data_IF_728012051408
#
_entry.id   IF_728012051408
#
_cell.length_a   1.000
_cell.length_b   1.000
_cell.length_c   1.000
_cell.angle_alpha   90.00
_cell.angle_beta   90.00
_cell.angle_gamma   90.00
#
_symmetry.space_group_name_H-M   'P 1'
#
loop_
_entity.id
_entity.type
_entity.pdbx_description
1 polymer ?
#
# COMPACT_ATOMS: atom_id res chain seq x y z
N UNK A 1 1.73 31.70 88.63
CA UNK A 1 2.36 30.69 87.95
C UNK A 1 2.28 30.38 86.38
N UNK A 2 3.13 30.41 85.48
CA UNK A 2 2.89 31.02 84.04
C UNK A 2 1.72 30.03 83.45
N UNK A 3 0.86 30.84 82.73
CA UNK A 3 0.25 30.32 81.44
C UNK A 3 1.36 30.12 80.44
N UNK A 4 1.03 29.23 79.56
CA UNK A 4 2.00 28.86 78.67
C UNK A 4 0.72 27.86 77.45
N UNK A 5 0.05 29.12 76.53
CA UNK A 5 -0.78 28.95 75.28
C UNK A 5 -0.50 27.80 74.39
N UNK A 6 -0.54 26.26 74.12
CA UNK A 6 -0.41 26.09 72.98
C UNK A 6 -0.76 26.23 71.98
N UNK A 7 -0.57 27.08 71.44
CA UNK A 7 -1.19 27.31 70.09
C UNK A 7 -0.21 27.48 68.89
N UNK A 8 0.43 26.37 67.77
CA UNK A 8 1.42 26.43 67.10
C UNK A 8 0.94 24.81 66.12
N UNK A 9 0.62 24.89 65.61
CA UNK A 9 -0.08 23.89 64.45
C UNK A 9 -0.87 24.43 62.96
N UNK A 10 -0.99 25.60 62.56
CA UNK A 10 -1.97 25.87 61.57
C UNK A 10 -1.26 26.00 60.30
N UNK A 11 -0.08 25.96 60.14
CA UNK A 11 1.01 26.31 59.15
C UNK A 11 1.54 25.39 58.21
N UNK A 12 1.73 24.01 59.24
CA UNK A 12 2.20 23.21 58.21
C UNK A 12 0.94 22.16 57.48
N UNK A 13 0.06 22.21 57.25
CA UNK A 13 -0.99 22.04 56.71
C UNK A 13 -1.46 22.19 55.30
N UNK A 14 -1.48 24.23 55.58
CA UNK A 14 -1.25 24.69 54.08
C UNK A 14 -0.97 24.84 52.59
N UNK A 15 0.70 24.04 53.44
CA UNK A 15 1.50 24.19 52.29
C UNK A 15 1.12 22.50 51.96
N UNK A 16 1.18 21.66 52.10
CA UNK A 16 0.72 20.37 51.78
C UNK A 16 -0.78 20.45 51.03
N UNK A 17 -1.91 20.90 50.73
CA UNK A 17 -3.02 20.79 50.42
C UNK A 17 -2.78 21.68 48.90
N UNK A 18 -2.05 23.23 48.96
CA UNK A 18 -1.09 23.89 47.77
C UNK A 18 -0.66 23.50 46.86
N UNK A 19 0.21 22.50 47.59
CA UNK A 19 1.07 21.66 46.42
C UNK A 19 0.57 20.86 45.87
N UNK A 20 -0.56 20.08 46.71
CA UNK A 20 -1.55 18.76 46.15
C UNK A 20 -2.10 19.64 44.96
N UNK A 21 -2.89 20.58 45.01
CA UNK A 21 -3.49 21.35 44.01
C UNK A 21 -2.66 21.74 42.66
N UNK A 22 -1.87 22.01 42.91
CA UNK A 22 -0.41 22.72 41.66
C UNK A 22 0.02 21.19 41.01
N UNK A 23 -0.13 20.08 41.46
CA UNK A 23 0.51 19.02 41.40
C UNK A 23 -0.73 18.68 40.42
N UNK A 24 -2.24 18.33 41.02
CA UNK A 24 -3.06 17.94 40.40
C UNK A 24 -3.12 18.46 38.99
N UNK A 25 -2.71 20.26 39.11
CA UNK A 25 -3.24 21.11 38.07
C UNK A 25 -2.14 20.66 36.80
N UNK A 26 -0.92 20.23 37.13
CA UNK A 26 0.19 20.35 36.20
C UNK A 26 0.12 18.69 35.35
N UNK A 27 -0.59 17.61 36.23
CA UNK A 27 -1.25 16.35 35.62
C UNK A 27 -2.03 16.21 34.87
N UNK A 28 -3.06 17.31 34.99
CA UNK A 28 -3.96 17.61 33.96
C UNK A 28 -4.12 18.31 32.42
N UNK A 29 -3.06 19.98 32.91
CA UNK A 29 -2.87 20.20 31.70
C UNK A 29 -1.98 19.11 30.61
N UNK A 30 -0.82 18.34 31.57
CA UNK A 30 0.32 17.19 30.76
C UNK A 30 -1.17 16.37 29.80
N UNK A 31 -2.11 15.74 30.51
CA UNK A 31 -2.85 14.79 30.60
C UNK A 31 -3.88 15.44 28.46
N UNK A 32 -4.28 17.03 28.45
CA UNK A 32 -4.87 17.40 27.98
C UNK A 32 -3.78 17.61 26.95
N UNK A 33 -2.99 18.21 26.74
CA UNK A 33 -1.81 18.38 26.26
C UNK A 33 -1.56 17.14 25.00
N UNK A 34 -1.24 16.01 25.97
CA UNK A 34 -0.97 14.35 25.63
C UNK A 34 -2.64 14.04 24.23
N UNK A 35 -3.72 14.49 25.22
CA UNK A 35 -4.28 13.83 24.27
C UNK A 35 -4.50 14.74 22.59
N UNK A 36 -4.30 16.21 22.74
CA UNK A 36 -4.26 17.11 21.71
C UNK A 36 -3.46 16.56 21.17
N UNK A 37 -1.93 16.12 21.89
CA UNK A 37 -1.31 15.83 20.31
C UNK A 37 -1.45 14.50 19.79
N UNK A 38 -1.85 13.74 20.61
CA UNK A 38 -2.36 11.87 20.03
C UNK A 38 -3.63 12.40 18.71
N UNK A 39 -4.38 13.23 19.38
CA UNK A 39 -5.53 13.65 17.97
C UNK A 39 -5.06 14.14 17.38
N UNK A 40 -4.48 15.48 17.12
CA UNK A 40 -3.20 15.73 16.08
C UNK A 40 -2.24 14.81 15.42
N UNK A 41 -1.93 14.19 16.06
CA UNK A 41 -0.79 12.89 15.38
C UNK A 41 -2.33 12.02 14.39
N UNK A 42 -2.99 11.47 15.16
CA UNK A 42 -4.25 10.82 14.35
C UNK A 42 -5.19 11.12 13.65
N UNK A 43 -4.77 12.91 13.29
CA UNK A 43 -5.18 13.58 12.31
C UNK A 43 -4.21 13.52 11.31
N UNK A 44 -3.25 13.60 11.04
CA UNK A 44 -2.08 13.15 9.89
C UNK A 44 -1.84 11.76 9.33
N UNK A 45 -2.88 11.40 10.00
CA UNK A 45 -2.47 9.61 9.23
C UNK A 45 -3.78 9.27 8.52
N UNK A 46 -4.24 9.90 7.78
CA UNK A 46 -5.20 9.31 6.79
C UNK A 46 -5.31 10.18 5.29
N UNK A 47 -3.83 10.05 4.76
CA UNK A 47 -4.05 9.58 3.41
C UNK A 47 -4.67 8.67 2.86
N UNK A 48 -5.46 8.72 1.71
CA UNK A 48 -5.89 7.30 1.35
C UNK A 48 -4.74 7.13 -0.02
N UNK A 49 -4.48 5.86 0.94
CA UNK A 49 -3.27 5.46 0.08
C UNK A 49 -4.13 4.74 -1.15
N UNK A 50 -3.71 5.01 -2.86
CA UNK A 50 -4.55 4.29 -3.46
C UNK A 50 -4.64 3.47 -3.44
N UNK A 51 -3.02 2.62 -3.37
CA UNK A 51 -2.66 1.50 -3.38
C UNK A 51 -2.61 0.55 -1.75
N UNK A 52 -3.41 -0.50 -1.32
CA UNK A 52 -3.71 -0.94 -0.28
C UNK A 52 -3.44 -2.33 -0.20
N UNK A 53 -2.31 -2.81 -0.14
CA UNK A 53 -1.32 -4.45 0.45
C UNK A 53 -2.40 -4.68 1.05
N UNK A 54 -3.07 -6.26 1.27
CA UNK A 54 -3.73 -6.75 1.84
C UNK A 54 -3.46 -7.63 2.78
N UNK A 55 -1.59 -7.65 2.31
CA UNK A 55 -1.25 -8.69 3.07
C UNK A 55 -1.32 -10.31 2.51
N UNK A 56 -1.98 -10.87 1.95
CA UNK A 56 -2.25 -12.21 1.40
C UNK A 56 -1.52 -12.30 -0.28
N UNK A 57 -1.01 -10.81 -0.56
CA UNK A 57 -0.58 -11.22 -2.04
C UNK A 57 -0.86 -10.40 -2.69
N UNK A 58 -2.58 -9.70 -2.52
CA UNK A 58 -2.52 -8.66 -3.35
C UNK A 58 -2.74 -7.84 -3.05
N UNK A 59 -3.07 -6.46 -4.16
CA UNK A 59 -2.96 -4.89 -3.68
C UNK A 59 -4.05 -4.45 -4.61
N UNK A 60 -5.10 -3.41 -3.53
CA UNK A 60 -6.29 -2.96 -3.55
C UNK A 60 -6.36 -1.91 -4.66
N UNK A 61 -6.59 -1.25 -5.55
CA UNK A 61 -6.69 -0.04 -6.06
C UNK A 61 -7.73 0.49 -5.76
N UNK A 62 -7.92 1.52 -4.51
CA UNK A 62 -8.93 2.37 -4.32
C UNK A 62 -9.49 3.61 -5.47
N UNK A 63 -8.76 3.61 -6.46
CA UNK A 63 -9.14 4.79 -7.85
C UNK A 63 -9.83 3.93 -8.84
N UNK A 64 -9.42 2.38 -9.39
CA UNK A 64 -10.06 2.08 -10.00
C UNK A 64 -10.71 0.83 -9.70
N UNK A 65 -10.93 0.33 -8.46
CA UNK A 65 -11.94 -0.93 -7.99
C UNK A 65 -11.43 -1.92 -8.56
N UNK A 66 -9.74 -2.27 -8.80
CA UNK A 66 -9.48 -3.33 -9.01
C UNK A 66 -8.79 -3.93 -7.77
N UNK A 67 -8.52 -5.02 -8.12
CA UNK A 67 -7.35 -5.93 -7.34
C UNK A 67 -6.32 -6.46 -7.98
N UNK A 68 -4.83 -6.21 -7.54
CA UNK A 68 -3.93 -6.70 -8.60
C UNK A 68 -3.36 -7.88 -7.37
N UNK A 69 -2.68 -8.73 -8.43
CA UNK A 69 -1.95 -9.41 -7.77
C UNK A 69 -0.39 -8.46 -7.24
N UNK A 70 0.41 -8.54 -6.46
CA UNK A 70 1.37 -8.16 -5.60
C UNK A 70 2.39 -8.00 -6.17
N UNK A 71 2.42 -9.24 -6.95
CA UNK A 71 4.06 -9.79 -7.95
C UNK A 71 3.44 -10.58 -9.10
N UNK A 72 4.55 -10.27 -10.19
CA UNK A 72 4.09 -11.20 -11.09
C UNK A 72 4.18 -12.75 -11.21
N UNK A 73 4.31 -13.76 -12.36
CA UNK A 73 4.71 -14.83 -12.68
C UNK A 73 5.64 -15.57 -12.47
N UNK A 74 6.90 -14.35 -12.06
CA UNK A 74 8.68 -14.42 -12.18
C UNK A 74 8.96 -15.09 -12.89
N UNK A 75 8.65 -15.35 -14.51
CA UNK A 75 9.06 -15.92 -15.28
C UNK A 75 8.68 -15.42 -16.66
N UNK A 76 9.91 -16.29 -18.04
CA UNK A 76 9.45 -15.45 -19.28
C UNK A 76 8.07 -16.83 -19.78
N UNK A 77 6.97 -15.59 -20.29
CA UNK A 77 5.29 -16.66 -20.73
C UNK A 77 4.91 -15.98 -21.67
N UNK A 78 4.92 -17.50 -22.77
CA UNK A 78 3.49 -16.96 -24.16
C UNK A 78 2.63 -16.27 -23.37
N UNK A 79 2.12 -15.48 -24.56
CA UNK A 79 0.33 -14.72 -24.29
C UNK A 79 -0.18 -15.42 -24.16
N UNK A 80 -0.45 -16.84 -24.65
CA UNK A 80 -1.46 -18.02 -24.18
C UNK A 80 -1.17 -18.37 -22.79
N UNK A 81 -0.08 -19.03 -22.55
CA UNK A 81 0.02 -19.72 -21.00
C UNK A 81 -0.30 -18.06 -20.22
N UNK A 82 0.30 -16.82 -20.65
CA UNK A 82 -0.15 -15.84 -19.33
C UNK A 82 -1.58 -16.00 -18.97
N UNK A 83 -2.65 -15.60 -19.85
CA UNK A 83 -4.08 -15.67 -19.96
C UNK A 83 -4.61 -16.97 -18.93
N UNK A 84 -4.22 -17.97 -19.51
CA UNK A 84 -4.63 -19.13 -18.11
C UNK A 84 -3.77 -18.86 -16.96
N UNK A 85 -2.27 -18.72 -16.61
CA UNK A 85 -2.01 -18.04 -15.33
C UNK A 85 -3.15 -16.93 -14.97
N UNK A 86 -3.62 -15.85 -15.55
CA UNK A 86 -4.05 -14.55 -15.19
C UNK A 86 -5.48 -15.46 -14.66
N UNK A 87 -5.89 -16.65 -14.94
CA UNK A 87 -7.72 -16.55 -14.87
C UNK A 87 -7.56 -17.89 -13.82
N UNK A 88 -5.80 -18.27 -13.58
CA UNK A 88 -5.96 -19.09 -11.98
C UNK A 88 -4.55 -18.93 -11.28
N UNK A 89 -4.45 -17.83 -10.96
CA UNK A 89 -3.01 -17.07 -10.19
C UNK A 89 -3.07 -18.38 -8.71
N UNK A 90 -1.74 -18.89 -8.67
CA UNK A 90 -1.41 -19.09 -6.93
C UNK A 90 -1.47 -18.23 -5.77
N UNK A 91 -2.19 -16.97 -5.96
CA UNK A 91 -2.58 -16.25 -4.87
C UNK A 91 -3.28 -15.96 -3.82
N UNK A 92 -3.55 -15.69 -2.71
CA UNK A 92 -4.31 -15.74 -1.78
C UNK A 92 -5.10 -16.76 -1.21
N UNK A 93 -3.95 -17.58 -1.45
CA UNK A 93 -4.81 -19.10 -0.97
C UNK A 93 -5.57 -19.73 -2.41
N UNK A 94 -5.67 -19.30 -3.15
CA UNK A 94 -6.85 -19.39 -4.65
C UNK A 94 -8.70 -18.73 -3.80
N UNK A 95 -8.67 -17.82 -2.96
CA UNK A 95 -9.73 -17.15 -2.41
C UNK A 95 -10.46 -16.58 -3.49
N UNK A 96 -9.85 -15.96 -4.78
CA UNK A 96 -10.74 -15.53 -5.82
C UNK A 96 -10.74 -16.14 -6.93
N UNK A 97 -12.02 -16.36 -7.93
CA UNK A 97 -12.04 -17.67 -8.97
C UNK A 97 -12.06 -16.23 -10.26
N UNK A 98 -12.34 -14.77 -9.96
CA UNK A 98 -12.46 -14.22 -11.27
C UNK A 98 -11.61 -13.29 -11.81
N UNK A 99 -10.23 -13.34 -11.65
CA UNK A 99 -9.30 -13.29 -12.13
C UNK A 99 -9.07 -13.12 -13.42
N UNK A 100 -8.67 -11.95 -14.21
CA UNK A 100 -8.13 -12.26 -15.54
C UNK A 100 -7.09 -11.82 -15.57
N UNK A 101 -6.63 -11.60 -17.07
CA UNK A 101 -5.82 -11.17 -17.53
C UNK A 101 -5.87 -9.51 -17.70
N UNK A 102 -5.06 -8.35 -17.49
CA UNK A 102 -5.16 -7.14 -17.51
C UNK A 102 -5.39 -6.37 -18.76
N UNK A 103 -5.76 -5.37 -18.99
CA UNK A 103 -6.08 -4.73 -20.11
C UNK A 103 -5.05 -3.71 -20.38
N UNK A 104 -4.73 -3.35 -21.57
CA UNK A 104 -3.65 -2.57 -21.78
C UNK A 104 -4.08 -1.20 -20.77
N UNK A 105 -5.06 -0.42 -21.06
CA UNK A 105 -5.47 0.62 -19.95
C UNK A 105 -5.28 0.61 -18.86
N UNK A 106 -5.71 -0.62 -18.43
CA UNK A 106 -5.20 -0.60 -17.09
C UNK A 106 -3.77 -0.87 -16.31
N UNK A 107 -2.67 -1.54 -17.42
CA UNK A 107 -1.42 -1.91 -16.80
C UNK A 107 -0.83 -0.08 -17.38
N UNK A 108 -1.55 0.73 -18.33
CA UNK A 108 -1.01 1.84 -18.04
C UNK A 108 -1.56 2.96 -16.93
N UNK A 109 -2.24 2.00 -16.11
CA UNK A 109 -2.71 3.23 -14.91
C UNK A 109 -1.50 2.55 -13.65
N UNK A 110 -1.69 1.43 -14.00
CA UNK A 110 -0.37 1.83 -13.17
C UNK A 110 1.45 2.08 -13.31
N UNK A 111 1.43 2.51 -14.45
CA UNK A 111 3.06 2.96 -14.92
C UNK A 111 2.94 4.50 -14.11
N UNK A 112 4.19 4.63 -13.99
CA UNK A 112 4.39 6.10 -13.34
C UNK A 112 5.40 6.49 -14.14
N UNK A 113 5.32 7.94 -14.94
CA UNK A 113 5.87 8.67 -16.07
C UNK A 113 6.96 9.59 -15.52
N UNK A 114 7.21 10.01 -13.93
CA UNK A 114 7.83 10.70 -13.25
C UNK A 114 7.42 10.01 -12.01
N UNK A 115 9.22 9.43 -11.75
CA UNK A 115 9.01 9.05 -10.17
C UNK A 115 10.22 8.07 -10.23
N UNK A 116 10.97 6.81 -8.91
CA UNK A 116 12.04 5.93 -8.88
C UNK A 116 11.68 5.22 -9.83
N UNK A 117 12.78 4.67 -10.33
CA UNK A 117 13.06 3.26 -11.09
C UNK A 117 13.40 2.16 -10.23
N UNK A 118 13.08 0.72 -10.38
CA UNK A 118 14.23 -0.21 -9.66
C UNK A 118 14.47 -0.79 -10.91
N UNK A 119 15.92 -1.91 -10.62
CA UNK A 119 16.29 -2.94 -11.48
C UNK A 119 15.50 -4.01 -11.33
N UNK A 120 14.74 -4.70 -12.04
CA UNK A 120 14.55 -6.02 -12.11
C UNK A 120 15.42 -7.27 -12.47
N UNK A 121 15.07 -8.64 -11.80
CA UNK A 121 15.71 -9.72 -12.12
C UNK A 121 16.46 -9.90 -13.71
N UNK A 122 15.56 -9.61 -14.52
CA UNK A 122 16.03 -10.01 -15.76
C UNK A 122 17.06 -8.47 -16.43
N UNK A 123 17.46 -7.40 -15.40
CA UNK A 123 18.53 -6.83 -15.73
C UNK A 123 17.97 -5.34 -16.50
N UNK A 124 16.89 -5.52 -16.39
CA UNK A 124 15.69 -4.06 -16.90
C UNK A 124 15.12 -3.19 -16.13
N UNK A 125 15.21 -2.21 -16.21
CA UNK A 125 14.32 -0.96 -15.44
C UNK A 125 13.16 -0.57 -15.51
N UNK A 126 12.48 -0.82 -14.22
CA UNK A 126 10.77 -0.08 -14.93
C UNK A 126 10.35 0.67 -13.58
N UNK A 127 9.18 1.58 -14.57
CA UNK A 127 8.44 2.12 -13.23
C UNK A 127 7.06 1.66 -13.25
N UNK A 128 6.77 1.60 -12.06
CA UNK A 128 5.42 0.79 -11.19
C UNK A 128 5.09 1.28 -10.13
N UNK A 129 4.05 1.81 -9.79
CA UNK A 129 3.81 1.77 -8.32
C UNK A 129 4.23 1.09 -7.20
N UNK A 130 5.04 0.91 -6.27
CA UNK A 130 5.92 0.20 -5.30
C UNK A 130 4.85 -0.96 -4.23
N UNK A 131 3.65 -0.64 -4.46
CA UNK A 131 2.86 -1.80 -3.99
C UNK A 131 2.74 -3.37 -4.87
N UNK A 132 3.28 -2.85 -6.02
CA UNK A 132 3.42 -3.99 -7.21
C UNK A 132 4.63 -4.06 -8.10
N UNK A 133 5.16 -5.52 -7.43
CA UNK A 133 6.70 -5.76 -8.10
C UNK A 133 6.90 -6.47 -9.17
N UNK A 134 7.13 -5.95 -10.20
CA UNK A 134 7.71 -7.21 -11.63
C UNK A 134 9.12 -7.42 -11.47
N UNK A 135 9.23 -8.54 -12.05
CA UNK A 135 10.50 -9.57 -12.17
C UNK A 135 10.89 -9.18 -13.52
N UNK A 136 10.07 -8.26 -14.34
CA UNK A 136 10.92 -8.03 -15.86
C UNK A 136 9.88 -6.57 -16.40
N UNK A 137 10.11 -6.27 -17.21
CA UNK A 137 9.44 -5.16 -18.13
C UNK A 137 8.98 -5.20 -19.24
N UNK A 138 7.91 -6.54 -19.31
CA UNK A 138 7.41 -6.34 -20.24
C UNK A 138 5.84 -7.10 -19.72
N UNK A 139 4.50 -6.68 -19.23
CA UNK A 139 3.17 -7.35 -19.25
C UNK A 139 2.61 -7.46 -20.26
N UNK A 140 1.63 -8.97 -20.10
CA UNK A 140 0.95 -9.32 -21.45
C UNK A 140 -0.39 -8.50 -20.93
N UNK A 141 -0.68 -8.05 -22.45
CA UNK A 141 -2.61 -7.13 -22.12
C UNK A 141 -3.35 -8.57 -22.84
N UNK A 142 -4.45 -8.52 -22.78
CA UNK A 142 -5.95 -9.48 -22.92
C UNK A 142 -5.69 -8.85 -24.05
N UNK A 143 -5.39 -7.60 -24.93
CA UNK A 143 -5.61 -7.27 -25.99
C UNK A 143 -5.21 -7.94 -27.30
N UNK A 144 -5.92 -8.72 -28.53
CA UNK A 144 -5.16 -9.81 -29.17
C UNK A 144 -5.47 -9.56 -30.57
N UNK A 145 -4.65 -9.64 -31.63
CA UNK A 145 -4.80 -9.65 -33.22
C UNK A 145 -4.13 -10.52 -33.83
N UNK A 146 -5.04 -11.44 -34.51
CA UNK A 146 -4.67 -12.60 -34.83
C UNK A 146 -3.62 -13.30 -34.60
N UNK A 147 -2.25 -13.86 -34.75
CA UNK A 147 -1.44 -14.54 -34.22
C UNK A 147 -0.41 -13.52 -33.16
N UNK A 148 -0.56 -11.97 -33.28
CA UNK A 148 -0.21 -11.08 -31.87
C UNK A 148 -0.95 -10.73 -30.97
N UNK A 149 -0.21 -10.39 -29.93
CA UNK A 149 -1.00 -9.72 -28.10
C UNK A 149 -0.11 -8.43 -28.23
N UNK A 150 -1.12 -7.23 -27.52
CA UNK A 150 -0.08 -6.30 -27.17
C UNK A 150 0.32 -6.56 -25.82
N UNK A 151 1.29 -5.91 -25.31
CA UNK A 151 2.12 -5.83 -24.01
C UNK A 151 2.55 -4.70 -23.69
N UNK A 152 2.59 -4.04 -22.74
CA UNK A 152 3.19 -3.16 -21.81
C UNK A 152 4.25 -3.07 -21.32
N UNK A 153 5.29 -1.82 -21.66
CA UNK A 153 6.74 -1.66 -20.69
C UNK A 153 5.94 -1.05 -19.99
N UNK A 154 6.37 -1.73 -18.81
CA UNK A 154 6.94 -0.39 -17.35
C UNK A 154 8.24 -0.26 -17.50
N UNK A 155 8.89 -0.24 -18.73
CA UNK A 155 10.46 0.60 -19.17
C UNK A 155 10.00 1.84 -19.58
N UNK A 156 9.37 1.69 -20.92
CA UNK A 156 9.29 3.08 -21.11
C UNK A 156 7.63 3.54 -21.09
N UNK A 157 6.82 3.06 -20.78
CA UNK A 157 5.27 3.89 -20.79
C UNK A 157 4.40 3.76 -21.34
N UNK A 158 4.81 2.59 -22.91
CA UNK A 158 3.54 2.25 -23.86
C UNK A 158 3.83 0.95 -24.03
N UNK A 159 2.44 0.78 -24.94
CA UNK A 159 2.02 -0.36 -25.66
C UNK A 159 2.56 -1.31 -26.63
N UNK A 160 2.93 -2.05 -27.39
CA UNK A 160 3.12 -2.47 -28.32
C UNK A 160 2.99 -3.83 -28.82
N UNK A 161 2.48 -4.13 -29.72
CA UNK A 161 2.20 -5.52 -30.75
C UNK A 161 3.39 -6.39 -31.06
N UNK A 162 3.20 -7.44 -30.54
CA UNK A 162 4.53 -8.76 -31.04
C UNK A 162 3.23 -10.08 -31.03
N UNK A 163 4.10 -11.13 -31.46
CA UNK A 163 3.87 -12.18 -31.54
C UNK A 163 3.40 -13.36 -30.58
N UNK A 164 2.42 -14.16 -30.18
CA UNK A 164 1.83 -14.11 -29.01
C UNK A 164 2.58 -15.50 -28.82
N UNK A 165 3.76 -16.43 -29.26
CA UNK A 165 4.40 -17.12 -29.04
C UNK A 165 5.76 -16.44 -28.71
N UNK A 166 6.27 -15.35 -28.76
CA UNK A 166 7.16 -14.88 -27.85
C UNK A 166 6.94 -14.92 -25.97
N UNK A 167 7.81 -14.79 -25.53
CA UNK A 167 8.45 -15.19 -23.87
C UNK A 167 9.31 -14.01 -23.41
N UNK A 168 10.10 -14.25 -24.19
CA UNK A 168 11.26 -13.22 -23.32
C UNK A 168 11.01 -12.18 -22.54
N UNK A 169 11.26 -12.06 -21.23
CA UNK A 169 11.24 -10.91 -20.71
C UNK A 169 9.79 -10.14 -20.65
N UNK A 170 8.91 -11.25 -20.95
CA UNK A 170 7.27 -11.51 -20.86
C UNK A 170 6.95 -11.64 -19.47
N UNK A 171 5.99 -11.17 -19.18
CA UNK A 171 5.09 -11.34 -17.69
C UNK A 171 4.01 -11.17 -17.33
N UNK A 172 3.10 -12.10 -16.49
CA UNK A 172 1.46 -12.39 -16.69
C UNK A 172 1.29 -11.43 -15.20
N UNK A 173 0.43 -10.11 -15.06
CA UNK A 173 -0.11 -9.99 -13.80
C UNK A 173 -1.35 -9.73 -13.89
N UNK A 174 -1.99 -11.16 -12.76
CA UNK A 174 -3.15 -11.02 -12.49
C UNK A 174 -3.92 -9.59 -12.19
N UNK A 175 -5.20 -9.48 -13.25
CA UNK A 175 -5.99 -8.88 -12.25
C UNK A 175 -7.51 -8.81 -11.92
N UNK A 176 -8.53 -8.57 -10.85
CA UNK A 176 -9.64 -8.83 -10.84
C UNK A 176 -10.71 -7.44 -10.81
N UNK A 177 -11.80 -7.71 -10.64
CA UNK A 177 -12.66 -6.49 -10.10
C UNK A 177 -13.19 -6.94 -8.96
N UNK A 178 -13.37 -5.90 -8.19
CA UNK A 178 -13.98 -5.69 -7.11
C UNK A 178 -15.28 -5.40 -7.15
N UNK A 179 -16.28 -6.26 -6.68
CA UNK A 179 -17.87 -5.71 -6.66
C UNK A 179 -18.25 -4.88 -5.86
N UNK A 180 -18.62 -4.11 -6.16
CA UNK A 180 -19.37 -3.23 -5.24
C UNK A 180 -20.39 -3.77 -4.12
#
# INVERSE_FOLDING_TARGET
MLTYNCIMLPILRQGTLRWREEVIRKFFTISVMFCLFMVFLVSTVQADERFIDNGDGTVTDTLTNLMWAATDNMGDITWHDAKVYCENPPIAGYKYSDWRMPTTKELKALFIKHGARYETDCGLNVRIYPAITLSCAWVWSSESKAISAYAFSFRKGYPYMTLQLNKTNFRALPVRNIKK
#
